data_IF_386442754698
#
_entry.id   IF_386442754698
#
_cell.length_a   1.000
_cell.length_b   1.000
_cell.length_c   1.000
_cell.angle_alpha   90.00
_cell.angle_beta   90.00
_cell.angle_gamma   90.00
#
_symmetry.space_group_name_H-M   'P 1'
#
loop_
_entity.id
_entity.type
_entity.pdbx_description
1 polymer ?
#
# COMPACT_ATOMS: atom_id res chain seq x y z
N UNK A 1 -8.28 20.44 19.63
CA UNK A 1 -7.10 20.49 18.63
C UNK A 1 -7.34 20.51 17.69
N UNK A 2 -7.03 21.41 16.94
CA UNK A 2 -6.61 21.79 14.85
C UNK A 2 -5.81 20.74 14.62
N UNK A 3 -5.82 19.43 14.05
CA UNK A 3 -4.68 18.90 13.50
C UNK A 3 -4.23 19.46 11.57
N UNK A 4 -2.73 19.56 12.00
CA UNK A 4 -2.44 20.12 10.64
C UNK A 4 -2.81 19.15 9.41
N UNK A 5 -2.06 19.28 8.39
CA UNK A 5 -2.56 18.69 7.19
C UNK A 5 -1.80 17.68 6.65
N UNK A 6 -0.53 17.67 7.50
CA UNK A 6 0.63 16.16 7.56
C UNK A 6 -0.25 15.42 8.38
N UNK A 7 -0.80 15.62 9.91
CA UNK A 7 -0.97 14.91 10.28
C UNK A 7 -2.05 14.55 10.29
N UNK A 8 -3.19 14.76 9.73
CA UNK A 8 -4.06 14.23 8.71
C UNK A 8 -4.26 12.85 8.15
N UNK A 9 -2.94 13.44 7.28
CA UNK A 9 -3.05 12.60 6.17
C UNK A 9 -1.86 10.59 6.72
N UNK A 10 -0.89 11.45 7.64
CA UNK A 10 -0.42 10.88 8.45
C UNK A 10 -1.70 9.68 9.44
N UNK A 11 -2.34 10.30 10.02
CA UNK A 11 -3.92 9.84 10.61
C UNK A 11 -4.43 8.53 9.77
N UNK A 12 -4.92 9.41 8.63
CA UNK A 12 -5.84 8.26 7.48
C UNK A 12 -4.74 7.06 7.10
N UNK A 13 -3.35 7.42 6.69
CA UNK A 13 -2.36 6.39 6.53
C UNK A 13 -2.02 5.65 7.57
N UNK A 14 -2.26 5.65 8.50
CA UNK A 14 -2.53 4.67 9.31
C UNK A 14 -4.14 3.98 10.00
N UNK A 15 -4.81 4.38 9.62
CA UNK A 15 -5.87 3.85 9.51
C UNK A 15 -6.21 3.20 8.50
N UNK A 16 -5.84 3.35 6.90
CA UNK A 16 -5.10 2.17 5.83
C UNK A 16 -4.32 1.28 6.09
N UNK A 17 -3.34 1.31 6.79
CA UNK A 17 -2.47 0.29 7.14
C UNK A 17 -2.82 -0.37 8.25
N UNK A 18 -3.64 -0.37 9.09
CA UNK A 18 -4.46 -1.18 10.22
C UNK A 18 -5.68 -1.67 9.41
N UNK A 19 -6.34 -1.31 8.65
CA UNK A 19 -7.53 -2.01 7.62
C UNK A 19 -6.94 -2.61 6.95
N UNK A 20 -5.85 -2.52 6.28
CA UNK A 20 -5.28 -3.60 5.30
C UNK A 20 -4.48 -4.93 6.13
N UNK A 21 -3.61 -4.34 7.34
CA UNK A 21 -3.50 -5.64 8.32
C UNK A 21 -5.05 -6.74 8.75
N UNK A 22 -5.69 -5.73 9.04
CA UNK A 22 -7.08 -6.31 9.38
C UNK A 22 -7.78 -7.45 8.16
N UNK A 23 -7.81 -7.11 6.94
CA UNK A 23 -8.24 -7.40 6.18
C UNK A 23 -7.69 -8.44 5.76
N UNK A 24 -6.06 -8.45 5.88
CA UNK A 24 -5.63 -10.08 5.37
C UNK A 24 -5.53 -10.71 6.43
N UNK A 25 -5.87 -10.50 7.83
CA UNK A 25 -5.96 -11.45 8.61
C UNK A 25 -7.21 -12.68 8.53
N UNK A 26 -8.21 -11.33 8.17
CA UNK A 26 -9.59 -11.81 7.93
C UNK A 26 -9.71 -12.94 6.45
N UNK A 27 -9.18 -12.24 5.36
CA UNK A 27 -9.47 -13.15 4.17
C UNK A 27 -8.40 -14.33 3.94
N UNK A 28 -7.16 -14.33 4.60
CA UNK A 28 -6.24 -15.00 4.73
C UNK A 28 -6.12 -15.70 6.14
N UNK A 29 -6.95 -16.50 7.00
CA UNK A 29 -7.33 -16.78 8.09
C UNK A 29 -6.78 -18.56 7.97
N UNK A 30 -6.91 -19.71 6.66
CA UNK A 30 -6.35 -20.43 6.79
C UNK A 30 -5.14 -20.53 6.27
N UNK A 31 -4.48 -19.66 5.36
CA UNK A 31 -3.08 -19.11 5.39
C UNK A 31 -2.24 -19.23 6.55
N UNK A 32 -2.68 -18.09 7.41
CA UNK A 32 -2.42 -17.32 8.72
C UNK A 32 -2.02 -18.65 9.95
N UNK A 33 -2.97 -19.71 9.75
CA UNK A 33 -3.28 -20.68 10.64
C UNK A 33 -1.92 -22.25 10.25
N UNK A 34 -2.07 -22.30 8.95
CA UNK A 34 -1.00 -23.13 8.49
C UNK A 34 0.31 -22.70 7.97
N UNK A 35 0.96 -21.43 7.48
CA UNK A 35 1.83 -21.14 7.75
C UNK A 35 2.02 -19.20 8.36
N UNK A 36 3.18 -19.89 9.11
CA UNK A 36 4.07 -18.37 9.98
C UNK A 36 4.02 -17.20 9.29
N UNK A 37 4.31 -17.53 7.58
CA UNK A 37 4.69 -16.37 6.75
C UNK A 37 3.53 -15.39 6.71
N UNK A 38 2.20 -15.67 6.52
CA UNK A 38 1.01 -15.10 6.59
C UNK A 38 1.20 -14.31 7.59
N UNK A 39 1.43 -14.27 8.66
CA UNK A 39 1.80 -13.12 9.80
C UNK A 39 2.54 -11.92 9.44
N UNK A 40 3.61 -12.15 8.55
CA UNK A 40 4.45 -10.83 7.96
C UNK A 40 3.92 -9.59 7.56
N UNK A 41 2.35 -9.73 7.29
CA UNK A 41 2.26 -8.61 6.21
C UNK A 41 0.94 -7.57 7.48
N UNK A 42 0.38 -9.05 8.52
CA UNK A 42 -0.65 -8.31 9.87
C UNK A 42 0.50 -7.61 10.86
N UNK A 43 1.42 -8.14 11.28
CA UNK A 43 2.27 -7.92 12.41
C UNK A 43 2.77 -6.19 11.78
N UNK A 44 3.38 -6.60 10.62
CA UNK A 44 3.83 -5.36 9.98
C UNK A 44 3.16 -3.95 9.63
N UNK A 45 1.72 -4.23 9.36
CA UNK A 45 0.76 -2.89 8.82
C UNK A 45 0.19 -3.08 10.57
N UNK A 46 0.10 -3.08 11.50
CA UNK A 46 -0.07 -2.84 12.55
C UNK A 46 1.73 -1.78 13.38
N UNK A 47 2.16 -2.38 13.01
CA UNK A 47 3.56 -1.60 13.86
C UNK A 47 3.73 -0.61 12.45
N UNK A 48 3.96 -0.32 11.55
CA UNK A 48 3.19 0.53 10.22
C UNK A 48 2.66 1.91 11.04
N UNK A 49 0.86 1.04 11.42
CA UNK A 49 0.49 2.30 11.98
C UNK A 49 0.40 2.84 13.34
N UNK A 50 1.12 2.09 14.00
CA UNK A 50 1.31 2.07 15.52
C UNK A 50 2.30 3.66 15.27
N UNK A 51 3.55 3.67 14.49
CA UNK A 51 4.91 4.59 13.94
C UNK A 51 4.21 5.41 13.70
N UNK A 52 3.40 5.15 12.72
CA UNK A 52 2.47 6.39 11.68
C UNK A 52 2.35 7.32 12.46
N UNK A 53 0.77 6.90 13.26
CA UNK A 53 0.14 7.52 15.03
C UNK A 53 1.13 8.11 15.53
N UNK A 54 2.02 7.71 16.01
CA UNK A 54 3.15 8.31 16.98
C UNK A 54 3.93 9.67 16.43
N UNK A 55 4.15 9.53 14.77
CA UNK A 55 4.58 10.19 14.11
C UNK A 55 4.07 11.69 13.96
N UNK A 56 2.49 11.44 14.46
CA UNK A 56 1.38 12.62 14.38
C UNK A 56 2.00 13.69 15.42
N UNK A 57 2.75 13.19 16.86
CA UNK A 57 3.48 14.11 17.40
C UNK A 57 4.78 15.16 17.34
N UNK A 58 4.63 15.16 15.70
CA UNK A 58 5.83 15.86 15.27
C UNK A 58 6.91 15.90 15.73
N UNK A 59 7.50 14.25 16.42
CA UNK A 59 8.96 14.63 17.12
C UNK A 59 9.44 14.36 15.38
N UNK A 60 10.50 15.06 15.61
CA UNK A 60 11.79 14.62 14.47
C UNK A 60 12.20 13.34 15.07
N UNK A 61 12.96 12.75 15.27
CA UNK A 61 13.36 10.83 15.78
C UNK A 61 11.88 9.97 15.16
N UNK A 62 10.63 10.22 16.01
CA UNK A 62 9.61 9.49 15.48
C UNK A 62 9.55 9.45 14.20
N UNK A 63 9.47 10.51 13.11
CA UNK A 63 9.08 10.63 12.04
C UNK A 63 10.01 10.01 11.19
N UNK A 64 11.21 10.06 11.67
CA UNK A 64 12.29 9.56 10.69
C UNK A 64 12.40 7.89 11.00
N UNK A 65 12.15 7.62 12.40
CA UNK A 65 11.41 6.40 12.53
C UNK A 65 10.53 5.42 11.63
N UNK A 66 9.24 5.88 11.88
CA UNK A 66 8.64 5.55 11.08
C UNK A 66 8.52 5.75 9.93
N UNK A 67 9.06 6.74 9.03
CA UNK A 67 9.59 6.71 7.94
C UNK A 67 10.47 5.23 6.64
N UNK A 68 11.33 4.95 8.35
CA UNK A 68 12.39 4.03 7.83
C UNK A 68 11.55 2.95 7.81
N UNK A 69 10.45 2.69 8.90
CA UNK A 69 9.37 1.55 9.22
C UNK A 69 8.48 1.28 7.73
N UNK A 70 8.14 2.74 7.21
CA UNK A 70 7.54 2.36 6.25
C UNK A 70 8.64 2.05 4.71
N UNK A 71 9.76 2.35 4.44
CA UNK A 71 10.63 1.67 3.46
C UNK A 71 10.59 0.26 3.97
N UNK A 72 10.22 -0.69 5.13
CA UNK A 72 10.74 -1.95 5.27
C UNK A 72 9.56 -2.51 4.57
N UNK A 73 8.20 -1.69 4.13
CA UNK A 73 6.66 -1.99 3.72
C UNK A 73 7.02 -2.50 2.28
N UNK A 74 8.08 -1.50 1.68
CA UNK A 74 8.22 -1.92 0.32
C UNK A 74 8.41 -3.30 -0.09
N UNK A 75 9.35 -3.63 0.50
CA UNK A 75 9.67 -5.10 0.47
C UNK A 75 8.91 -6.46 0.80
N UNK A 76 8.31 -5.56 2.17
CA UNK A 76 7.29 -6.84 2.61
C UNK A 76 6.15 -7.04 1.42
N UNK A 77 5.80 -5.86 0.65
CA UNK A 77 4.27 -5.73 -0.06
C UNK A 77 5.07 -6.43 -1.44
N UNK A 78 5.63 -6.26 -2.07
CA UNK A 78 6.34 -7.08 -3.17
C UNK A 78 6.27 -8.77 -2.90
N UNK A 79 6.75 -8.80 -1.57
CA UNK A 79 7.13 -10.23 -0.76
C UNK A 79 5.85 -11.20 -1.46
N UNK A 80 4.62 -10.06 -0.64
CA UNK A 80 3.09 -10.70 -0.94
C UNK A 80 2.89 -10.55 -2.32
N UNK A 81 3.15 -10.05 -3.39
CA UNK A 81 3.23 -9.78 -5.02
C UNK A 81 4.00 -11.24 -5.29
N UNK A 82 5.13 -11.27 -4.83
CA UNK A 82 5.36 -12.54 -5.37
C UNK A 82 5.07 -14.15 -4.93
N UNK A 83 4.55 -14.13 -3.52
CA UNK A 83 3.77 -15.25 -3.17
C UNK A 83 2.12 -15.46 -3.89
N UNK A 84 1.95 -14.52 -4.10
CA UNK A 84 0.20 -14.81 -4.49
C UNK A 84 0.31 -14.75 -6.61
N UNK A 85 1.64 -14.60 -7.03
CA UNK A 85 1.93 -15.00 -8.40
C UNK A 85 2.45 -16.12 -8.24
N UNK A 86 2.50 -17.29 -7.61
CA UNK A 86 3.53 -18.82 -7.51
C UNK A 86 4.97 -18.37 -8.29
N UNK A 87 5.19 -16.93 -7.69
CA UNK A 87 6.79 -16.89 -8.05
C UNK A 87 6.53 -16.40 -9.43
N UNK A 88 5.49 -16.35 -10.25
CA UNK A 88 5.80 -15.86 -11.62
C UNK A 88 5.04 -13.98 -11.46
N UNK A 89 5.59 -13.23 -12.25
CA UNK A 89 5.29 -12.48 -12.84
C UNK A 89 4.96 -11.95 -13.92
N UNK A 90 3.77 -12.74 -14.79
CA UNK A 90 3.28 -13.00 -15.73
C UNK A 90 1.56 -12.52 -15.55
N UNK A 91 0.97 -12.87 -14.38
CA UNK A 91 -0.74 -12.03 -14.22
C UNK A 91 -0.32 -10.25 -14.10
N UNK A 92 1.08 -10.02 -13.32
CA UNK A 92 1.12 -8.75 -13.33
C UNK A 92 1.59 -7.93 -14.77
N UNK A 93 2.01 -8.40 -15.77
CA UNK A 93 2.26 -7.66 -16.77
C UNK A 93 0.86 -8.17 -18.07
N UNK A 94 -0.12 -9.50 -17.37
CA UNK A 94 -0.89 -9.22 -18.18
C UNK A 94 -2.13 -7.45 -17.35
N UNK A 95 -1.65 -7.81 -16.60
CA UNK A 95 -2.56 -6.32 -16.17
C UNK A 95 -2.37 -4.76 -16.55
N UNK A 96 -0.97 -5.01 -16.94
CA UNK A 96 -0.65 -3.98 -17.72
C UNK A 96 -0.74 -4.01 -19.32
N UNK A 97 -1.05 -4.99 -19.93
CA UNK A 97 -1.13 -5.44 -21.28
C UNK A 97 -2.90 -5.39 -21.87
N UNK A 98 -3.40 -5.56 -20.42
CA UNK A 98 -5.27 -5.40 -20.81
C UNK A 98 -5.52 -3.47 -20.92
N UNK A 99 -4.64 -2.94 -20.43
CA UNK A 99 -4.54 -1.25 -20.83
C UNK A 99 -4.53 -0.63 -22.27
N UNK A 100 -3.89 -2.13 -22.87
CA UNK A 100 -3.77 -1.48 -24.61
C UNK A 100 -5.25 -2.63 -25.50
N UNK A 101 -5.33 -3.03 -24.58
CA UNK A 101 -6.47 -4.01 -25.68
C UNK A 101 -7.60 -3.67 -25.33
N UNK A 102 -8.55 -2.76 -24.28
CA UNK A 102 -9.90 -2.11 -24.03
C UNK A 102 -10.12 -1.34 -24.88
N UNK A 103 -8.87 -0.21 -25.63
CA UNK A 103 -8.71 0.81 -26.29
C UNK A 103 -8.90 0.14 -28.09
N UNK A 104 -8.82 -0.73 -28.36
CA UNK A 104 -8.75 -1.48 -29.40
C UNK A 104 -10.24 -2.41 -29.68
N UNK A 105 -11.22 -2.65 -28.26
CA UNK A 105 -12.81 -3.42 -28.36
C UNK A 105 -13.89 -2.63 -28.96
N UNK A 106 -13.97 -1.69 -28.77
CA UNK A 106 -15.34 -1.08 -28.54
C UNK A 106 -16.26 -1.28 -29.81
N UNK A 107 -16.02 -2.88 -30.17
CA UNK A 107 -16.86 -3.43 -31.23
C UNK A 107 -16.97 -4.50 -31.86
N UNK A 108 -18.10 -4.80 -31.26
CA UNK A 108 -18.63 -6.22 -31.54
C UNK A 108 -18.84 -7.34 -30.08
N UNK A 109 -19.91 -7.79 -29.38
CA UNK A 109 -20.27 -8.37 -28.93
C UNK A 109 -19.20 -9.75 -28.64
N UNK A 110 -19.44 -9.97 -27.33
CA UNK A 110 -19.46 -11.74 -26.70
C UNK A 110 -18.92 -11.78 -25.38
N UNK A 111 -19.78 -11.78 -24.42
CA UNK A 111 -19.55 -11.84 -23.08
C UNK A 111 -18.79 -13.49 -22.59
N UNK A 112 -17.45 -13.34 -22.80
CA UNK A 112 -17.50 -14.97 -22.05
C UNK A 112 -17.32 -14.34 -20.77
N UNK A 113 -17.97 -15.13 -20.38
CA UNK A 113 -17.91 -14.91 -18.60
C UNK A 113 -16.34 -16.03 -18.57
N UNK A 114 -15.32 -15.15 -18.01
CA UNK A 114 -14.38 -15.68 -17.19
C UNK A 114 -14.69 -16.07 -16.25
N UNK A 115 -15.12 -17.21 -16.19
CA UNK A 115 -14.97 -18.47 -14.96
C UNK A 115 -14.11 -17.60 -13.97
N UNK A 116 -14.15 -17.10 -12.77
CA UNK A 116 -13.59 -17.21 -11.51
C UNK A 116 -13.27 -17.97 -11.02
N UNK A 117 -11.80 -18.19 -10.94
CA UNK A 117 -11.16 -18.81 -10.99
C UNK A 117 -11.61 -18.57 -8.74
N UNK A 118 -11.91 -20.25 -8.04
CA UNK A 118 -12.12 -20.09 -7.00
C UNK A 118 -11.45 -19.04 -6.24
N UNK A 119 -12.48 -18.18 -5.37
CA UNK A 119 -12.25 -17.43 -4.57
C UNK A 119 -10.90 -16.77 -3.61
N UNK A 120 -9.92 -16.72 -4.79
CA UNK A 120 -8.50 -16.63 -4.15
C UNK A 120 -8.49 -14.56 -4.39
N UNK A 121 -7.75 -14.19 -3.59
CA UNK A 121 -7.72 -12.81 -3.59
C UNK A 121 -6.76 -12.18 -4.48
N UNK A 122 -7.26 -11.28 -5.16
CA UNK A 122 -6.51 -10.18 -6.14
C UNK A 122 -4.96 -10.09 -6.43
N UNK A 123 -4.26 -10.57 -6.99
CA UNK A 123 -2.97 -11.03 -7.03
C UNK A 123 -2.31 -9.56 -6.71
N UNK A 124 -2.91 -8.34 -7.25
CA UNK A 124 -2.58 -6.48 -6.61
C UNK A 124 -2.98 -6.51 -5.79
N UNK A 125 -3.68 -6.93 -4.22
CA UNK A 125 -4.10 -7.13 -3.07
C UNK A 125 -2.55 -6.70 -2.27
N UNK A 126 -1.46 -7.20 -2.62
CA UNK A 126 -0.68 -6.77 -1.40
C UNK A 126 0.11 -5.79 -1.62
N UNK A 127 -0.37 -4.69 -3.10
CA UNK A 127 0.20 -3.61 -3.58
C UNK A 127 -0.23 -2.28 -3.03
N UNK A 128 -1.30 -2.84 -1.95
CA UNK A 128 -2.18 -1.88 -1.04
C UNK A 128 -0.84 -1.41 -0.15
N UNK A 129 -0.33 -2.47 0.87
CA UNK A 129 0.72 -2.22 1.55
C UNK A 129 2.21 -1.28 1.00
N UNK A 130 2.51 -1.92 -0.34
CA UNK A 130 3.83 -0.90 -0.70
C UNK A 130 3.45 0.30 -0.78
N UNK A 131 2.05 0.48 -1.59
CA UNK A 131 1.51 1.93 -1.82
C UNK A 131 1.47 2.91 -0.55
N UNK A 132 0.37 2.58 0.21
CA UNK A 132 0.69 3.39 1.80
C UNK A 132 1.80 3.32 2.26
N UNK A 133 3.12 2.13 2.50
CA UNK A 133 4.60 2.44 2.95
C UNK A 133 5.01 3.46 2.08
N UNK A 134 5.04 3.41 0.51
CA UNK A 134 5.62 4.22 0.11
C UNK A 134 5.39 5.63 0.27
N UNK A 135 3.98 6.09 0.23
CA UNK A 135 3.43 7.69 0.78
C UNK A 135 3.82 7.74 1.85
N UNK A 136 3.63 7.25 2.71
CA UNK A 136 4.07 6.91 4.22
C UNK A 136 6.16 7.56 4.25
N UNK A 137 6.45 7.17 3.51
CA UNK A 137 8.26 6.90 3.54
C UNK A 137 8.45 8.56 2.68
N UNK A 138 7.66 8.34 1.44
CA UNK A 138 8.14 10.19 0.79
C UNK A 138 7.75 11.11 1.59
N UNK A 139 6.44 11.11 2.53
CA UNK A 139 6.15 12.35 3.75
C UNK A 139 6.89 12.70 4.90
N UNK A 140 7.26 11.35 5.27
CA UNK A 140 8.80 11.45 6.38
C UNK A 140 9.61 11.74 6.70
N UNK A 141 10.08 11.40 5.13
CA UNK A 141 11.92 11.19 4.86
C UNK A 141 12.24 12.44 3.70
N UNK A 142 11.08 12.55 3.09
CA UNK A 142 11.68 14.08 1.80
C UNK A 142 11.12 15.13 2.83
N UNK A 143 12.31 16.13 2.76
CA UNK A 143 11.77 17.09 3.77
C UNK A 143 10.89 18.16 2.40
N UNK A 144 9.84 18.68 2.93
CA UNK A 144 8.87 19.68 2.32
C UNK A 144 9.97 21.09 1.96
N UNK A 145 11.35 20.63 1.09
CA UNK A 145 11.79 22.04 1.01
C UNK A 145 11.29 22.73 -0.81
N UNK A 146 10.24 22.92 -1.17
CA UNK A 146 9.91 23.63 -2.48
C UNK A 146 8.54 23.97 -2.68
N UNK A 147 7.15 23.81 -2.04
CA UNK A 147 6.31 24.22 -1.97
C UNK A 147 5.46 26.02 -1.73
N UNK A 148 6.61 26.48 -1.08
CA UNK A 148 6.48 27.74 -0.25
C UNK A 148 7.16 28.56 -0.90
N UNK A 149 7.35 29.14 -2.29
CA UNK A 149 8.38 30.11 -2.51
C UNK A 149 7.62 30.80 -3.83
N UNK A 150 6.40 30.39 -4.04
CA UNK A 150 5.65 30.99 -5.49
C UNK A 150 4.85 32.49 -5.17
N UNK A 151 4.29 32.52 -3.81
CA UNK A 151 4.07 34.25 -3.47
C UNK A 151 4.80 35.00 -3.25
N UNK A 152 5.54 35.33 -3.45
CA UNK A 152 6.61 36.57 -3.14
C UNK A 152 7.89 37.21 -4.11
N UNK A 153 6.92 36.46 -5.16
CA UNK A 153 7.75 37.12 -6.00
C UNK A 153 6.76 38.27 -7.67
N UNK A 154 5.58 38.52 -7.11
CA UNK A 154 4.65 39.29 -7.50
C UNK A 154 4.17 40.15 -6.57
N UNK A 155 5.12 41.48 -6.26
CA UNK A 155 5.09 42.09 -5.80
C UNK A 155 5.99 43.56 -6.22
#
# INVERSE_FOLDING_TARGET
>A
MKLNRDQMILAVLAGGMALTALEVRVLHQEIVREYWQGWIPIVYGFVAAGFLLAAVSQVKQIRIVAGLVCLVGIPIGMYGVFMHTEGSFRPIQQLFSVTNTVVAKADGGEESESEGGEGGAPPAAPLGITGLATIGALLLLVPAKGLGKTDEQIA
#
